data_IF_926673971771
#
_entry.id   IF_926673971771
#
_cell.length_a   1.000
_cell.length_b   1.000
_cell.length_c   1.000
_cell.angle_alpha   90.00
_cell.angle_beta   90.00
_cell.angle_gamma   90.00
#
_symmetry.space_group_name_H-M   'P 1'
#
loop_
_entity.id
_entity.type
_entity.pdbx_description
1 polymer ?
#
# COMPACT_ATOMS: atom_id res chain seq x y z
N UNK A 1 19.44 33.72 -5.56
CA UNK A 1 18.34 33.36 -5.44
C UNK A 1 17.87 31.96 -5.79
N UNK A 2 17.70 31.66 -4.80
CA UNK A 2 17.52 29.56 -4.42
C UNK A 2 16.08 28.92 -5.69
N UNK A 3 16.37 28.31 -6.26
CA UNK A 3 15.38 27.50 -6.96
C UNK A 3 14.62 26.44 -6.63
N UNK A 4 13.09 26.92 -6.02
CA UNK A 4 11.97 26.10 -5.57
C UNK A 4 11.77 25.41 -5.93
N UNK A 5 12.11 25.32 -7.78
CA UNK A 5 10.83 24.55 -8.65
C UNK A 5 11.05 23.67 -8.55
N UNK A 6 11.91 22.41 -8.56
CA UNK A 6 12.57 21.37 -8.44
C UNK A 6 12.27 20.43 -7.74
N UNK A 7 11.86 19.66 -6.46
CA UNK A 7 11.59 19.22 -5.43
C UNK A 7 9.99 18.77 -5.51
N UNK A 8 9.16 19.69 -5.79
CA UNK A 8 8.05 18.78 -6.11
C UNK A 8 7.82 17.70 -7.17
N UNK A 9 8.36 17.79 -8.33
CA UNK A 9 8.13 16.88 -9.31
C UNK A 9 9.15 15.38 -9.42
N UNK A 10 10.07 15.34 -8.11
CA UNK A 10 10.90 14.40 -7.73
C UNK A 10 10.17 13.34 -6.66
N UNK A 11 9.47 14.02 -5.87
CA UNK A 11 8.47 13.82 -4.68
C UNK A 11 7.17 13.08 -5.52
N UNK A 12 6.54 13.14 -6.69
CA UNK A 12 5.60 12.82 -7.26
C UNK A 12 5.63 11.47 -7.63
N UNK A 13 6.86 10.66 -7.84
CA UNK A 13 6.98 9.34 -8.48
C UNK A 13 7.14 8.71 -6.99
N UNK A 14 7.84 8.84 -6.24
CA UNK A 14 7.71 7.82 -4.94
C UNK A 14 6.54 7.76 -3.97
N UNK A 15 5.35 8.45 -4.08
CA UNK A 15 4.39 8.64 -3.63
C UNK A 15 3.52 7.27 -3.67
N UNK A 16 2.86 6.71 -2.99
CA UNK A 16 1.58 6.04 -3.10
C UNK A 16 0.75 6.32 -1.97
N UNK A 17 -0.27 6.72 -2.20
CA UNK A 17 -1.52 6.49 -1.48
C UNK A 17 -2.77 5.80 -2.07
N UNK A 18 -3.15 4.53 -0.77
CA UNK A 18 -3.84 3.80 -1.11
C UNK A 18 -5.45 3.89 -0.88
N UNK A 19 -6.42 4.09 -1.82
CA UNK A 19 -7.18 4.77 -1.70
C UNK A 19 -8.47 3.22 -2.74
N UNK A 20 -9.32 2.81 -2.26
CA UNK A 20 -10.57 1.91 -2.17
C UNK A 20 -10.98 2.09 -3.85
N UNK A 21 -10.66 3.12 -4.41
CA UNK A 21 -11.47 3.54 -5.52
C UNK A 21 -10.24 3.12 -6.75
N UNK A 22 -9.11 3.12 -6.41
CA UNK A 22 -8.06 2.30 -7.05
C UNK A 22 -8.34 0.95 -8.43
N UNK A 23 -8.98 -0.24 -7.96
CA UNK A 23 -9.26 -0.39 -8.39
C UNK A 23 -10.86 -1.20 -8.64
N UNK A 24 -11.08 0.34 -8.98
CA UNK A 24 -12.63 0.38 -9.94
C UNK A 24 -12.59 -0.20 -11.00
N UNK A 25 -11.85 0.20 -11.82
CA UNK A 25 -11.87 -0.08 -13.01
C UNK A 25 -11.62 -1.26 -13.55
N UNK A 26 -11.50 -1.99 -12.65
CA UNK A 26 -11.62 -3.51 -13.16
C UNK A 26 -12.73 -4.50 -12.79
N UNK A 27 -13.96 -3.56 -12.13
CA UNK A 27 -14.66 -3.96 -11.72
C UNK A 27 -15.40 -4.41 -12.71
N UNK A 28 -15.44 -6.28 -13.46
CA UNK A 28 -16.14 -6.61 -14.47
C UNK A 28 -17.62 -6.35 -14.49
N UNK A 29 -17.73 -5.21 -15.88
CA UNK A 29 -19.07 -5.08 -16.17
C UNK A 29 -20.02 -6.86 -16.59
N UNK A 30 -20.62 -7.19 -15.30
CA UNK A 30 -21.28 -8.01 -15.60
C UNK A 30 -22.38 -7.90 -16.83
N UNK A 31 -22.77 -9.18 -17.49
CA UNK A 31 -22.94 -9.12 -18.73
C UNK A 31 -24.57 -8.35 -18.81
N UNK A 32 -25.27 -8.10 -18.00
CA UNK A 32 -26.72 -7.54 -17.53
C UNK A 32 -26.20 -6.09 -16.84
N UNK A 33 -24.84 -5.54 -16.96
CA UNK A 33 -25.00 -3.89 -16.64
C UNK A 33 -24.60 -3.54 -15.00
N UNK A 34 -25.06 -4.62 -14.04
CA UNK A 34 -25.14 -4.61 -12.93
C UNK A 34 -23.83 -4.32 -12.26
N UNK A 35 -22.70 -2.82 -11.67
CA UNK A 35 -21.68 -3.51 -11.10
C UNK A 35 -21.59 -3.85 -9.83
N UNK A 36 -21.13 -5.11 -9.39
CA UNK A 36 -21.48 -5.96 -8.30
C UNK A 36 -19.88 -4.74 -7.56
N UNK A 37 -19.94 -4.62 -6.53
CA UNK A 37 -19.01 -4.72 -5.28
C UNK A 37 -18.47 -5.61 -5.26
N UNK A 38 -16.86 -4.99 -5.48
CA UNK A 38 -15.69 -5.81 -5.13
C UNK A 38 -15.47 -6.30 -4.07
N UNK A 39 -15.52 -7.96 -4.26
CA UNK A 39 -15.03 -8.88 -2.96
C UNK A 39 -13.77 -8.19 -2.23
N UNK A 40 -13.61 -8.25 -0.77
CA UNK A 40 -12.11 -7.62 -0.26
C UNK A 40 -11.06 -8.67 -0.31
N UNK A 41 -11.39 -10.01 -0.60
CA UNK A 41 -10.81 -10.90 -0.81
C UNK A 41 -9.84 -10.50 -1.95
N UNK A 42 -10.69 -9.70 -2.94
CA UNK A 42 -10.15 -9.28 -4.49
C UNK A 42 -9.19 -8.06 -4.51
N UNK A 43 -10.09 -7.19 -3.67
CA UNK A 43 -8.90 -5.88 -3.24
C UNK A 43 -7.56 -6.21 -2.45
N UNK A 44 -7.22 -7.26 -1.60
CA UNK A 44 -6.18 -7.57 -1.23
C UNK A 44 -5.57 -8.30 -2.34
N UNK A 45 -5.60 -9.13 -3.12
CA UNK A 45 -4.93 -9.95 -3.90
C UNK A 45 -5.01 -8.63 -4.77
N UNK A 46 -5.29 -7.53 -5.47
CA UNK A 46 -4.97 -6.69 -6.77
C UNK A 46 -3.92 -5.33 -5.45
N UNK A 47 -3.90 -5.35 -5.07
CA UNK A 47 -2.70 -4.46 -4.09
C UNK A 47 -1.75 -4.90 -3.75
N UNK A 48 -1.54 -6.45 -3.58
CA UNK A 48 -0.41 -7.11 -3.30
C UNK A 48 -0.09 -7.55 -5.19
N UNK A 49 -0.25 -7.94 -5.64
CA UNK A 49 -0.51 -7.78 -7.11
C UNK A 49 0.41 -6.66 -7.46
N UNK A 50 -0.19 -5.60 -7.45
CA UNK A 50 -0.23 -4.10 -7.78
C UNK A 50 1.67 -3.42 -7.33
N UNK A 51 1.39 -3.50 -5.94
CA UNK A 51 3.01 -3.86 -4.87
C UNK A 51 3.97 -4.53 -5.01
N UNK A 52 3.67 -5.89 -5.70
CA UNK A 52 4.61 -6.98 -6.28
C UNK A 52 5.18 -6.83 -7.46
N UNK A 53 4.35 -5.92 -8.46
CA UNK A 53 4.76 -5.20 -9.50
C UNK A 53 6.35 -5.01 -9.60
N UNK A 54 7.41 -5.57 -10.44
CA UNK A 54 8.98 -4.91 -10.75
C UNK A 54 9.27 -4.00 -10.95
N UNK A 55 8.01 -3.52 -11.81
CA UNK A 55 8.21 -1.69 -12.37
C UNK A 55 8.30 -1.22 -10.38
N UNK A 56 7.37 -1.37 -9.89
CA UNK A 56 6.34 -0.49 -8.86
C UNK A 56 7.26 -0.67 -7.39
N UNK A 57 7.79 -1.56 -7.25
CA UNK A 57 8.88 -2.23 -6.07
C UNK A 57 10.34 -1.33 -6.35
N UNK A 58 10.82 -0.87 -7.06
CA UNK A 58 11.94 0.10 -7.45
C UNK A 58 11.51 1.66 -6.86
N UNK A 59 10.15 2.50 -7.31
CA UNK A 59 9.88 3.22 -7.40
C UNK A 59 9.53 3.90 -5.87
N UNK A 60 8.70 3.63 -4.80
CA UNK A 60 8.07 3.46 -3.94
C UNK A 60 8.81 4.16 -2.95
N UNK A 61 8.79 5.55 -2.33
CA UNK A 61 9.77 5.63 -1.17
C UNK A 61 8.43 6.27 0.05
N UNK A 62 7.36 6.26 -0.17
CA UNK A 62 6.35 6.66 0.65
C UNK A 62 5.24 5.77 0.43
N UNK A 63 4.92 4.79 1.26
CA UNK A 63 3.46 3.95 1.51
C UNK A 63 2.46 4.47 2.02
N UNK A 64 1.26 5.20 2.26
CA UNK A 64 0.42 5.32 2.65
C UNK A 64 -1.08 4.32 2.21
N UNK A 65 -0.64 3.39 3.38
CA UNK A 65 -1.96 2.72 3.61
C UNK A 65 -2.78 2.39 4.95
N UNK A 66 -2.61 3.65 5.14
CA UNK A 66 -3.65 4.12 6.40
C UNK A 66 -5.13 3.29 6.49
N UNK A 67 -5.69 3.77 4.92
CA UNK A 67 -6.94 3.08 4.86
C UNK A 67 -7.26 1.65 4.14
N UNK A 68 -5.90 1.13 3.90
CA UNK A 68 -6.17 0.09 3.36
C UNK A 68 -6.28 -1.22 4.14
N UNK A 69 -7.21 -2.55 2.97
CA UNK A 69 -7.81 -3.58 4.27
C UNK A 69 -6.42 -4.47 4.70
N UNK A 70 -6.66 -4.85 6.82
CA UNK A 70 -5.95 -4.87 7.25
C UNK A 70 -5.19 -6.22 7.05
N UNK A 71 -6.34 -7.30 6.07
CA UNK A 71 -5.98 -8.44 5.53
C UNK A 71 -5.05 -8.82 4.65
N UNK A 72 -4.87 -7.73 3.95
CA UNK A 72 -3.47 -7.10 2.93
C UNK A 72 -2.06 -6.87 3.68
N UNK A 73 -2.30 -6.15 4.96
CA UNK A 73 -1.03 -5.90 5.76
C UNK A 73 -0.56 -7.49 6.20
N UNK A 74 -1.44 -8.30 6.65
CA UNK A 74 -1.36 -10.09 7.00
C UNK A 74 -0.69 -10.20 5.89
N UNK A 75 -0.95 -10.18 4.53
CA UNK A 75 -0.63 -11.33 3.80
C UNK A 75 0.82 -11.46 4.01
N UNK A 76 1.80 -13.03 3.32
CA UNK A 76 2.77 -13.15 3.13
C UNK A 76 3.18 -12.60 1.82
N UNK A 77 2.45 -12.55 0.97
CA UNK A 77 3.32 -12.56 -0.17
C UNK A 77 3.38 -10.76 -0.67
N UNK A 78 2.34 -10.14 0.13
CA UNK A 78 2.77 -8.36 0.75
C UNK A 78 3.77 -8.52 1.36
N UNK A 79 4.19 -9.03 2.69
CA UNK A 79 5.36 -9.08 3.19
C UNK A 79 6.59 -9.07 2.15
N UNK A 80 6.41 -9.83 1.68
CA UNK A 80 7.43 -10.74 0.36
C UNK A 80 7.94 -9.36 -0.45
N UNK A 81 6.85 -8.15 -0.34
CA UNK A 81 6.77 -7.02 -1.54
C UNK A 81 7.18 -6.44 -0.89
N UNK A 82 6.96 -5.82 0.16
CA UNK A 82 7.42 -4.54 0.32
C UNK A 82 9.02 -5.02 1.48
N UNK A 83 9.55 -6.14 1.65
CA UNK A 83 10.92 -5.98 1.87
C UNK A 83 11.88 -5.84 0.71
N UNK A 84 11.29 -5.83 -0.33
CA UNK A 84 12.42 -6.05 -2.15
C UNK A 84 11.81 -4.43 -2.42
N UNK A 85 11.58 -3.18 -1.12
CA UNK A 85 11.19 -2.12 -2.13
C UNK A 85 12.57 -1.13 -1.72
N UNK A 86 14.01 -1.48 -2.16
CA UNK A 86 15.23 -0.45 -1.79
C UNK A 86 14.85 0.77 -1.68
N UNK A 87 13.56 1.71 -2.28
CA UNK A 87 13.61 2.98 -2.03
C UNK A 87 12.65 3.35 -0.94
N UNK A 88 11.99 2.35 -0.26
CA UNK A 88 11.01 2.74 1.00
C UNK A 88 11.49 3.24 2.19
N UNK A 89 11.26 4.34 2.27
CA UNK A 89 11.63 5.52 3.70
C UNK A 89 10.80 5.34 4.65
N UNK A 90 9.01 5.61 4.18
CA UNK A 90 8.32 5.39 4.68
C UNK A 90 6.81 4.58 4.41
N UNK A 91 6.19 4.33 5.45
CA UNK A 91 4.99 3.57 5.62
C UNK A 91 3.95 3.72 6.96
N UNK A 92 2.93 4.17 6.04
CA UNK A 92 1.45 4.73 7.14
C UNK A 92 0.63 3.79 7.36
N UNK A 93 0.16 3.08 7.98
CA UNK A 93 -0.65 1.90 7.85
C UNK A 93 -1.65 1.64 8.99
N UNK A 94 -2.97 0.83 8.96
CA UNK A 94 -4.29 1.76 9.71
C UNK A 94 -3.58 0.81 11.49
N UNK A 95 -3.60 2.12 12.58
CA UNK A 95 -3.29 1.30 13.83
C UNK A 95 -4.64 0.39 14.42
N UNK A 96 -5.47 0.22 13.73
CA UNK A 96 -6.46 -0.53 14.78
C UNK A 96 -6.66 -1.80 13.25
N UNK A 97 -7.78 -3.24 13.68
CA UNK A 97 -8.26 -4.39 13.16
C UNK A 97 -7.23 -5.25 13.06
N UNK A 98 -6.04 -5.17 13.37
CA UNK A 98 -4.95 -6.51 13.53
C UNK A 98 -5.76 -7.82 13.93
N UNK A 99 -5.41 -8.48 13.64
CA UNK A 99 -5.89 -9.64 14.36
C UNK A 99 -4.80 -10.30 15.46
N UNK A 100 -4.06 -9.83 15.84
CA UNK A 100 -3.35 -9.65 17.49
C UNK A 100 -1.91 -8.37 16.89
N UNK A 101 -1.24 -8.51 18.30
CA UNK A 101 -0.20 -8.03 18.11
C UNK A 101 0.99 -8.38 17.25
N UNK A 102 0.88 -10.00 17.54
CA UNK A 102 1.99 -10.48 16.40
C UNK A 102 1.80 -10.20 14.71
N UNK A 103 0.89 -10.08 14.64
CA UNK A 103 0.48 -10.03 13.00
C UNK A 103 1.05 -8.28 12.54
N UNK A 104 0.77 -7.50 13.55
CA UNK A 104 1.47 -6.28 13.42
C UNK A 104 2.73 -6.20 13.38
N UNK A 105 3.64 -6.57 14.62
CA UNK A 105 4.99 -6.96 14.82
C UNK A 105 5.63 -7.57 13.48
N UNK A 106 4.87 -8.54 13.23
CA UNK A 106 5.27 -9.56 11.33
C UNK A 106 5.19 -8.12 10.35
N UNK A 107 4.82 -7.78 10.21
CA UNK A 107 4.38 -6.53 9.06
C UNK A 107 5.81 -5.88 9.56
N UNK A 108 5.88 -5.39 10.70
CA UNK A 108 7.11 -4.50 10.98
C UNK A 108 7.89 -4.80 10.61
N UNK A 109 8.47 -5.99 11.04
CA UNK A 109 9.62 -6.62 10.78
C UNK A 109 10.16 -6.77 9.51
N UNK A 110 8.47 -6.90 8.76
CA UNK A 110 9.02 -7.28 6.82
C UNK A 110 9.70 -6.18 6.26
N UNK A 111 9.27 -4.41 6.53
CA UNK A 111 9.72 -3.55 6.25
C UNK A 111 11.11 -3.36 6.20
N UNK A 112 11.81 -3.11 4.75
CA UNK A 112 13.31 -2.46 4.48
C UNK A 112 13.54 -2.11 5.72
N UNK A 113 15.18 -2.46 5.78
CA UNK A 113 16.15 -1.99 6.84
C UNK A 113 15.95 0.13 6.90
N UNK A 114 15.71 0.46 7.56
CA UNK A 114 16.18 2.03 7.42
C UNK A 114 14.79 2.62 7.26
N UNK A 115 13.21 2.28 7.04
CA UNK A 115 12.06 2.22 7.32
C UNK A 115 11.31 2.90 8.21
N UNK A 116 10.86 4.01 8.12
CA UNK A 116 9.76 4.29 9.52
C UNK A 116 8.56 3.82 9.31
N UNK A 117 8.05 3.73 9.86
CA UNK A 117 6.43 3.36 9.73
C UNK A 117 5.39 4.09 11.49
N UNK A 118 4.68 4.50 11.36
CA UNK A 118 3.40 5.17 11.80
C UNK A 118 2.05 4.64 11.69
N UNK A 119 1.11 4.43 12.78
CA UNK A 119 -0.30 4.03 12.88
C UNK A 119 -1.09 5.42 12.36
N UNK A 120 -1.73 5.26 11.13
CA UNK A 120 -3.18 6.34 11.11
C UNK A 120 -4.05 5.78 11.97
N UNK A 121 -4.27 6.49 12.73
CA UNK A 121 -5.03 7.20 14.09
C UNK A 121 -6.92 7.22 13.51
N UNK A 122 -7.93 6.53 13.76
CA UNK A 122 -9.29 7.08 12.86
C UNK A 122 -9.72 8.47 12.69
N UNK A 123 -9.82 8.88 11.27
CA UNK A 123 -10.18 9.69 11.16
C UNK A 123 -11.39 10.39 12.51
#
# INVERSE_FOLDING_TARGET
VRNVVNDEVGRTFGDFVYNDNLFQWESRSSYTGRARPTPKTSLTSRLTRFLTSQFHSSIFAHLDLGTAPIETLQDRKFHKAITKMPRLEDVVFPQHGWAGQAERTKFLSALPPGASAWGRGRP
#
